data_IF_366572400821
#
_entry.id   IF_366572400821
#
_cell.length_a   1.000
_cell.length_b   1.000
_cell.length_c   1.000
_cell.angle_alpha   90.00
_cell.angle_beta   90.00
_cell.angle_gamma   90.00
#
_symmetry.space_group_name_H-M   'P 1'
#
loop_
_entity.id
_entity.type
_entity.pdbx_description
1 polymer ?
#
# COMPACT_ATOMS: atom_id res chain seq x y z
N UNK A 1 -34.53 41.53 7.13
CA UNK A 1 -33.17 41.43 7.68
C UNK A 1 -33.46 40.06 7.42
N UNK A 2 -31.61 39.59 6.63
CA UNK A 2 -31.41 38.72 6.17
C UNK A 2 -30.53 37.64 6.93
N UNK A 3 -30.61 36.31 6.77
CA UNK A 3 -29.50 34.92 7.02
C UNK A 3 -29.17 35.20 8.62
N UNK A 4 -29.19 34.31 9.03
CA UNK A 4 -28.18 32.67 8.52
C UNK A 4 -28.77 31.47 8.52
N UNK A 5 -28.58 31.04 7.32
CA UNK A 5 -28.58 29.59 6.72
C UNK A 5 -26.99 29.54 7.02
N UNK A 6 -26.75 29.00 7.91
CA UNK A 6 -25.29 28.27 7.73
C UNK A 6 -24.59 27.68 9.61
N UNK A 7 -25.77 27.18 9.77
CA UNK A 7 -25.33 26.29 11.01
C UNK A 7 -25.54 24.90 10.28
N UNK A 8 -24.71 24.24 9.14
CA UNK A 8 -24.00 23.42 8.62
C UNK A 8 -23.69 23.10 9.62
N UNK A 9 -24.32 22.22 10.78
CA UNK A 9 -23.09 21.05 11.85
C UNK A 9 -22.38 20.36 10.80
N UNK A 10 -21.29 20.81 9.98
CA UNK A 10 -20.64 19.82 9.61
C UNK A 10 -20.48 18.89 10.94
N UNK A 11 -20.78 17.67 10.55
CA UNK A 11 -20.22 16.16 11.65
C UNK A 11 -18.95 16.41 11.48
N UNK A 12 -18.12 16.76 11.59
CA UNK A 12 -16.41 16.20 11.48
C UNK A 12 -16.53 14.64 11.17
N UNK A 13 -17.05 14.09 10.87
CA UNK A 13 -17.81 12.24 10.40
C UNK A 13 -17.58 11.92 9.36
N UNK A 14 -17.47 12.67 8.48
CA UNK A 14 -17.60 12.67 6.55
C UNK A 14 -16.06 12.50 5.85
N UNK A 15 -15.44 12.20 7.11
CA UNK A 15 -14.12 11.57 5.83
C UNK A 15 -14.56 10.76 5.36
N UNK A 16 -15.37 10.65 4.18
CA UNK A 16 -15.53 9.66 3.16
C UNK A 16 -14.47 10.04 2.02
N UNK A 17 -13.27 8.79 2.81
CA UNK A 17 -12.16 8.84 2.27
C UNK A 17 -12.30 7.63 0.67
N UNK A 18 -12.33 8.31 -0.36
CA UNK A 18 -12.57 7.42 -1.27
C UNK A 18 -11.31 5.84 -1.01
N UNK A 19 -11.88 5.01 -1.26
CA UNK A 19 -10.78 4.20 -1.01
C UNK A 19 -10.91 3.67 -2.19
N UNK A 20 -9.49 3.37 -2.73
CA UNK A 20 -9.13 2.58 -3.69
C UNK A 20 -9.60 1.33 -4.17
N UNK A 21 -10.38 1.49 -5.26
CA UNK A 21 -10.85 0.10 -5.56
C UNK A 21 -9.80 -0.98 -6.54
N UNK A 22 -8.20 -0.66 -6.43
CA UNK A 22 -7.51 -1.12 -7.39
C UNK A 22 -7.20 -2.67 -6.81
N UNK A 23 -7.73 -3.37 -7.50
CA UNK A 23 -7.40 -5.28 -7.02
C UNK A 23 -6.20 -5.55 -7.63
N UNK A 24 -5.46 -4.90 -8.63
CA UNK A 24 -3.66 -5.04 -9.36
C UNK A 24 -3.27 -4.19 -9.92
N UNK A 25 -2.20 -4.45 -9.37
CA UNK A 25 -0.55 -3.49 -10.10
C UNK A 25 -0.09 -4.26 -10.57
N UNK A 26 0.36 -3.80 -12.11
CA UNK A 26 1.76 -4.42 -12.65
C UNK A 26 2.34 -3.19 -12.76
N UNK A 27 3.56 -3.24 -12.39
CA UNK A 27 4.93 -2.45 -13.05
C UNK A 27 6.09 -3.50 -13.23
N UNK A 28 6.02 -4.04 -14.37
CA UNK A 28 7.10 -4.79 -14.43
C UNK A 28 7.84 -3.92 -15.74
N UNK A 29 9.21 -4.36 -15.96
CA UNK A 29 10.22 -4.06 -16.38
C UNK A 29 10.77 -2.11 -16.67
N UNK A 30 11.00 -1.75 -14.78
CA UNK A 30 10.78 -0.61 -14.63
C UNK A 30 12.31 0.04 -14.04
N UNK A 31 12.35 0.74 -13.56
CA UNK A 31 13.51 1.41 -12.65
C UNK A 31 13.38 1.55 -11.18
N UNK A 32 12.38 0.97 -11.07
CA UNK A 32 11.69 1.01 -9.62
C UNK A 32 13.05 0.44 -8.34
N UNK A 33 13.51 0.98 -7.76
CA UNK A 33 15.14 1.18 -6.45
C UNK A 33 14.33 0.58 -5.38
N UNK A 34 13.36 1.09 -4.74
CA UNK A 34 13.18 0.74 -3.42
C UNK A 34 11.52 0.54 -3.17
N UNK A 35 11.10 0.29 -1.98
CA UNK A 35 9.29 0.40 -1.38
C UNK A 35 9.10 0.92 -0.45
N UNK A 36 8.97 2.42 -0.70
CA UNK A 36 8.90 3.55 0.44
C UNK A 36 7.65 2.88 1.32
N UNK A 37 8.05 3.24 2.72
CA UNK A 37 6.88 3.42 3.91
C UNK A 37 5.91 4.16 3.36
N UNK A 38 4.94 3.30 3.92
CA UNK A 38 3.27 3.76 3.25
C UNK A 38 2.92 3.27 1.64
N UNK A 39 3.72 2.65 0.95
CA UNK A 39 3.30 2.71 -0.49
C UNK A 39 2.46 2.13 -1.09
N UNK A 40 1.55 1.30 0.00
CA UNK A 40 0.04 0.63 -0.50
C UNK A 40 -0.82 1.05 0.36
N UNK A 41 -0.49 1.74 1.53
CA UNK A 41 -1.39 2.03 2.46
C UNK A 41 -3.01 2.33 2.35
N UNK A 42 -3.51 2.56 1.17
CA UNK A 42 -5.13 2.94 1.14
C UNK A 42 -5.62 1.97 0.04
N UNK A 43 -4.36 1.34 -0.30
CA UNK A 43 -5.17 -0.16 -1.32
C UNK A 43 -5.88 -1.27 -0.79
N UNK A 44 -6.81 -1.29 0.22
CA UNK A 44 -7.39 -2.28 0.59
C UNK A 44 -7.78 -3.63 -0.12
N UNK A 45 -8.43 -3.16 -1.20
CA UNK A 45 -8.99 -4.11 -2.35
C UNK A 45 -7.82 -4.52 -2.96
N UNK A 46 -6.39 -4.76 -2.98
CA UNK A 46 -5.27 -4.90 -3.73
C UNK A 46 -5.35 -6.52 -3.67
N UNK A 47 -5.30 -7.40 -4.64
CA UNK A 47 -4.75 -8.60 -4.09
C UNK A 47 -3.19 -8.91 -5.07
N UNK A 48 -2.97 -8.50 -6.19
CA UNK A 48 -1.84 -8.70 -7.01
C UNK A 48 -0.98 -7.09 -7.28
N UNK A 49 0.19 -7.90 -6.61
CA UNK A 49 1.62 -6.47 -6.89
C UNK A 49 2.25 -7.25 -7.76
N UNK A 50 2.71 -7.15 -8.88
CA UNK A 50 3.87 -7.24 -9.66
C UNK A 50 4.90 -6.01 -9.69
N UNK A 51 6.08 -6.49 -9.27
CA UNK A 51 7.10 -5.39 -8.96
C UNK A 51 8.53 -5.84 -9.81
N UNK A 52 7.49 -7.25 -10.77
CA UNK A 52 9.14 -7.75 -11.40
C UNK A 52 10.32 -7.09 -12.41
N UNK A 53 11.34 -7.55 -12.20
CA UNK A 53 12.09 -7.25 -13.56
C UNK A 53 12.11 -5.77 -13.08
N UNK A 54 12.21 -4.91 -11.98
CA UNK A 54 13.21 -3.95 -11.63
C UNK A 54 14.40 -3.92 -10.74
N UNK A 55 14.53 -2.92 -9.92
CA UNK A 55 15.90 -3.04 -9.03
C UNK A 55 16.01 -2.38 -8.31
N UNK A 56 14.82 -3.40 -7.50
CA UNK A 56 14.51 -3.25 -6.60
C UNK A 56 15.72 -3.46 -4.74
N UNK A 57 15.74 -3.02 -4.46
CA UNK A 57 17.16 -3.26 -3.79
C UNK A 57 16.64 -3.13 -2.30
N UNK A 58 15.70 -2.31 -2.01
CA UNK A 58 15.82 -2.10 -0.41
C UNK A 58 13.74 -1.64 -0.47
N UNK A 59 13.27 -2.32 0.55
CA UNK A 59 11.72 -2.37 1.48
C UNK A 59 12.24 -1.54 2.57
N UNK A 60 11.62 -0.36 2.72
CA UNK A 60 11.31 0.49 4.10
C UNK A 60 10.62 -0.07 4.75
N UNK A 61 10.95 0.51 6.33
CA UNK A 61 10.02 -0.07 7.32
C UNK A 61 8.22 0.49 7.43
N UNK A 62 7.06 -0.43 7.06
CA UNK A 62 6.39 -0.27 6.83
C UNK A 62 6.04 -0.04 5.78
N UNK A 63 6.43 -0.34 4.73
CA UNK A 63 6.34 -0.58 3.31
C UNK A 63 5.16 -1.18 3.03
N UNK A 64 4.48 -2.33 3.96
CA UNK A 64 3.36 -2.74 3.12
C UNK A 64 1.89 -2.88 4.41
N UNK A 65 2.18 -1.49 5.74
CA UNK A 65 1.49 -1.32 6.22
C UNK A 65 0.12 -0.44 5.43
N UNK A 66 -0.91 -1.16 6.50
CA UNK A 66 -2.54 -0.55 5.88
C UNK A 66 -2.91 0.33 6.61
N UNK A 67 -3.73 1.21 6.16
CA UNK A 67 -4.84 2.03 7.10
C UNK A 67 -5.82 1.67 7.31
N UNK A 68 -6.34 0.78 6.82
CA UNK A 68 -7.50 -0.38 7.56
C UNK A 68 -7.47 -1.91 7.09
N UNK A 69 -7.95 -2.78 7.79
CA UNK A 69 -7.60 -4.12 7.93
C UNK A 69 -8.33 -4.92 6.66
N UNK A 70 -7.82 -5.68 6.08
CA UNK A 70 -8.29 -6.77 4.75
C UNK A 70 -8.09 -8.36 4.86
N UNK A 71 -9.34 -8.76 4.56
CA UNK A 71 -9.68 -10.45 4.95
C UNK A 71 -8.77 -10.32 3.27
N UNK A 72 -8.24 -9.77 2.41
CA UNK A 72 -8.15 -10.48 1.13
C UNK A 72 -6.21 -10.64 1.50
N UNK A 73 -6.13 -11.51 0.25
CA UNK A 73 -4.06 -12.04 0.52
C UNK A 73 -3.66 -10.94 -0.46
N UNK A 74 -2.81 -10.45 -0.11
CA UNK A 74 -2.07 -9.84 -0.86
C UNK A 74 -1.04 -11.08 -1.61
N UNK A 75 -0.90 -10.86 -2.92
CA UNK A 75 0.19 -12.01 -3.30
C UNK A 75 1.21 -10.54 -4.11
N UNK A 76 2.67 -10.79 -3.71
CA UNK A 76 3.52 -9.89 -4.23
C UNK A 76 4.55 -10.57 -4.86
N UNK A 77 4.68 -10.50 -6.44
CA UNK A 77 5.95 -10.49 -7.53
C UNK A 77 6.98 -9.89 -7.34
N UNK A 78 8.23 -10.29 -6.64
CA UNK A 78 9.14 -9.15 -6.30
C UNK A 78 10.42 -10.05 -7.09
N UNK A 79 9.85 -10.75 -8.14
CA UNK A 79 10.91 -11.91 -8.97
C UNK A 79 11.98 -10.77 -9.53
N UNK A 80 12.94 -11.83 -9.97
CA UNK A 80 13.80 -10.61 -11.05
C UNK A 80 14.13 -9.10 -10.55
N UNK A 81 14.68 -8.92 -9.23
CA UNK A 81 14.56 -7.54 -8.33
C UNK A 81 16.08 -7.66 -7.84
N UNK A 82 17.16 -6.65 -7.05
CA UNK A 82 17.89 -6.96 -6.73
C UNK A 82 18.01 -7.23 -4.97
N UNK A 83 17.37 -8.21 -5.12
CA UNK A 83 16.96 -8.33 -3.68
C UNK A 83 17.79 -9.24 -2.82
N UNK A 84 18.38 -8.94 -1.77
CA UNK A 84 19.46 -10.08 -0.74
C UNK A 84 19.12 -9.82 0.61
N UNK A 85 19.64 -10.31 1.73
CA UNK A 85 19.45 -10.41 2.89
C UNK A 85 19.43 -9.26 3.24
N UNK A 86 20.10 -7.93 3.10
CA UNK A 86 19.87 -6.67 3.63
C UNK A 86 18.99 -6.06 3.01
N UNK A 87 17.96 -6.68 2.32
CA UNK A 87 16.82 -5.62 1.40
C UNK A 87 15.59 -5.31 2.23
N UNK A 88 15.47 -6.10 3.13
CA UNK A 88 14.71 -5.53 4.05
C UNK A 88 14.84 -5.57 5.39
N UNK A 89 14.26 -4.84 6.42
CA UNK A 89 14.08 -5.11 7.90
C UNK A 89 13.11 -5.24 8.55
N UNK A 90 13.34 -5.73 9.82
CA UNK A 90 12.23 -6.59 10.36
C UNK A 90 10.53 -5.46 10.33
N UNK A 91 10.70 -4.26 10.40
CA UNK A 91 9.44 -3.43 10.03
C UNK A 91 9.02 -3.59 9.07
N UNK A 92 9.26 -3.83 7.73
CA UNK A 92 9.10 -4.44 6.58
C UNK A 92 7.85 -4.26 6.38
N UNK A 93 7.12 -5.28 7.24
CA UNK A 93 6.00 -6.07 6.77
C UNK A 93 4.77 -5.74 8.16
N UNK A 94 5.30 -4.81 9.01
CA UNK A 94 4.58 -4.63 10.46
C UNK A 94 3.24 -3.56 9.97
N UNK A 95 2.33 -4.02 10.51
CA UNK A 95 0.95 -3.22 10.34
C UNK A 95 0.51 -3.61 8.74
N UNK A 96 0.72 -4.76 8.57
CA UNK A 96 0.17 -5.15 7.11
C UNK A 96 -1.50 -5.48 7.00
N UNK A 97 -2.07 -5.82 8.60
CA UNK A 97 -2.87 -6.13 8.52
C UNK A 97 -4.19 -6.58 7.57
N UNK A 98 -3.48 -7.89 6.57
CA UNK A 98 -3.97 -8.82 5.78
C UNK A 98 -2.77 -10.06 6.15
N UNK A 99 -3.26 -10.81 4.92
CA UNK A 99 -2.19 -12.07 4.59
C UNK A 99 -1.40 -11.40 3.43
N UNK A 100 -0.04 -11.73 3.64
CA UNK A 100 0.65 -11.60 2.45
C UNK A 100 1.68 -13.12 1.94
N UNK A 101 1.47 -13.26 0.90
CA UNK A 101 2.36 -14.36 0.16
C UNK A 101 3.45 -13.58 -1.26
N UNK A 102 4.23 -13.67 -0.75
CA UNK A 102 5.62 -13.06 -1.70
C UNK A 102 6.58 -14.16 -2.28
N UNK A 103 6.99 -13.82 -3.28
CA UNK A 103 8.54 -14.61 -3.92
C UNK A 103 8.82 -13.71 -4.53
N UNK A 104 10.50 -13.55 -4.58
CA UNK A 104 11.38 -12.91 -4.81
C UNK A 104 12.72 -13.52 -4.91
#
# INVERSE_FOLDING_TARGET
MTVDKNDTIVDDDVDEQIESQLTEIQITTGNIQSIGTDSFADLQHLEQLSLSKNHINFIHSYAFRMNKPSNLTLMIDLTDNDLNSSSFVPESFIGAKRFIFEFS
#
